data_IF_620969884368
#
_entry.id   IF_620969884368
#
_cell.length_a   1.000
_cell.length_b   1.000
_cell.length_c   1.000
_cell.angle_alpha   90.00
_cell.angle_beta   90.00
_cell.angle_gamma   90.00
#
_symmetry.space_group_name_H-M   'P 1'
#
loop_
_entity.id
_entity.type
_entity.pdbx_description
1 polymer ?
#
# COMPACT_ATOMS: atom_id res chain seq x y z
N UNK A 1 -48.21 24.50 -42.41
CA UNK A 1 -47.70 24.62 -41.06
C UNK A 1 -46.59 23.31 -41.08
N UNK A 2 -45.48 23.71 -40.46
CA UNK A 2 -43.96 23.46 -40.68
C UNK A 2 -43.64 22.82 -39.28
N UNK A 3 -43.88 21.78 -38.70
CA UNK A 3 -43.59 21.60 -37.17
C UNK A 3 -42.36 21.04 -37.24
N UNK A 4 -41.20 21.99 -36.93
CA UNK A 4 -40.10 21.83 -36.69
C UNK A 4 -39.84 20.50 -35.38
N UNK A 5 -39.25 19.55 -35.83
CA UNK A 5 -38.64 18.53 -34.63
C UNK A 5 -37.46 19.51 -33.86
N UNK A 6 -37.12 19.68 -33.18
CA UNK A 6 -35.65 19.72 -32.55
C UNK A 6 -35.68 18.55 -31.83
N UNK A 7 -34.18 17.97 -32.25
CA UNK A 7 -33.63 16.86 -31.89
C UNK A 7 -32.78 17.67 -30.96
N UNK A 8 -33.08 17.33 -29.78
CA UNK A 8 -32.09 17.53 -28.05
C UNK A 8 -30.41 16.61 -28.76
N UNK A 9 -30.10 17.60 -28.29
CA UNK A 9 -28.30 16.32 -28.96
C UNK A 9 -28.61 16.00 -27.09
N UNK A 10 -28.41 14.11 -27.44
CA UNK A 10 -27.93 13.40 -25.78
C UNK A 10 -26.65 13.27 -25.68
N UNK A 11 -26.18 14.60 -25.28
CA UNK A 11 -24.86 14.30 -24.56
C UNK A 11 -24.30 13.39 -23.49
N UNK A 12 -23.55 12.09 -24.64
CA UNK A 12 -23.04 10.84 -23.49
C UNK A 12 -22.06 10.93 -22.93
N UNK A 13 -22.52 11.40 -21.73
CA UNK A 13 -21.74 11.96 -20.70
C UNK A 13 -20.26 10.44 -20.36
N UNK A 14 -19.10 10.36 -21.12
CA UNK A 14 -18.56 9.37 -20.47
C UNK A 14 -17.49 9.32 -19.54
N UNK A 15 -18.20 8.58 -18.79
CA UNK A 15 -17.26 8.24 -17.23
C UNK A 15 -16.09 7.92 -17.43
N UNK A 16 -15.08 8.24 -18.07
CA UNK A 16 -13.86 7.29 -17.82
C UNK A 16 -13.55 6.60 -16.16
N UNK A 17 -13.62 5.48 -16.50
CA UNK A 17 -13.48 4.50 -15.65
C UNK A 17 -11.67 4.43 -15.06
N UNK A 18 -11.13 5.77 -13.99
CA UNK A 18 -9.72 5.96 -13.92
C UNK A 18 -9.77 5.58 -12.39
N UNK A 19 -10.54 4.54 -11.92
CA UNK A 19 -10.55 4.35 -10.42
C UNK A 19 -9.58 3.30 -9.99
N UNK A 20 -8.88 2.64 -11.35
CA UNK A 20 -7.38 1.46 -11.41
C UNK A 20 -5.82 2.29 -11.02
N UNK A 21 -6.21 3.91 -11.11
CA UNK A 21 -4.82 4.64 -10.79
C UNK A 21 -4.63 5.64 -9.72
N UNK A 22 -5.91 5.49 -8.48
CA UNK A 22 -5.74 5.66 -7.34
C UNK A 22 -5.65 5.07 -6.30
N UNK A 23 -4.23 5.57 -5.74
CA UNK A 23 -3.44 4.33 -4.81
C UNK A 23 -4.13 4.14 -3.45
N UNK A 24 -5.24 5.15 -2.83
CA UNK A 24 -5.59 4.86 -1.67
C UNK A 24 -6.95 3.42 -2.44
N UNK A 25 -7.67 3.46 -3.61
CA UNK A 25 -8.40 2.13 -3.99
C UNK A 25 -7.69 1.41 -4.43
N UNK A 26 -6.58 1.08 -4.72
CA UNK A 26 -5.82 -0.26 -4.92
C UNK A 26 -5.34 -0.68 -3.47
N UNK A 27 -5.10 0.25 -2.31
CA UNK A 27 -4.61 -0.32 -1.58
C UNK A 27 -6.11 -0.91 -0.53
N UNK A 28 -6.81 0.06 -0.92
CA UNK A 28 -8.83 -0.88 0.21
C UNK A 28 -8.91 -2.16 -1.03
N UNK A 29 -8.91 -2.20 -2.13
CA UNK A 29 -9.24 -3.98 -2.98
C UNK A 29 -7.95 -4.50 -2.81
N UNK A 30 -6.70 -4.32 -2.88
CA UNK A 30 -5.36 -4.93 -2.53
C UNK A 30 -4.76 -5.36 -1.82
N UNK A 31 -4.84 -4.57 -0.62
CA UNK A 31 -3.94 -4.72 0.65
C UNK A 31 -4.82 -4.90 2.12
N UNK A 32 -5.58 -3.82 1.82
CA UNK A 32 -6.58 -3.76 3.10
C UNK A 32 -7.60 -5.20 3.25
N UNK A 33 -7.89 -6.15 2.83
CA UNK A 33 -7.93 -7.63 2.66
C UNK A 33 -7.30 -8.21 4.38
N UNK A 34 -5.81 -7.85 4.64
CA UNK A 34 -4.58 -8.12 5.09
C UNK A 34 -4.37 -7.40 6.37
N UNK A 35 -3.87 -6.22 5.59
CA UNK A 35 -3.80 -4.92 6.53
C UNK A 35 -4.15 -4.07 7.01
N UNK A 36 -5.13 -3.76 8.13
CA UNK A 36 -5.84 -2.76 8.75
C UNK A 36 -5.33 -1.24 8.45
N UNK A 37 -6.30 -0.37 8.09
CA UNK A 37 -6.20 0.94 7.90
C UNK A 37 -5.39 2.01 9.48
N UNK A 38 -5.82 1.68 10.59
CA UNK A 38 -4.99 1.52 11.65
C UNK A 38 -5.12 0.64 13.02
N UNK A 39 -4.89 1.21 14.23
CA UNK A 39 -4.61 0.15 14.76
C UNK A 39 -5.87 -0.24 15.58
N UNK A 40 -6.05 -1.61 15.88
CA UNK A 40 -7.01 -2.23 16.27
C UNK A 40 -7.18 -1.27 18.31
N UNK A 41 -8.29 -1.47 18.25
CA UNK A 41 -8.81 -0.75 19.52
C UNK A 41 -8.90 -1.66 20.86
N UNK A 42 -9.06 -2.60 20.71
CA UNK A 42 -9.01 -3.76 21.85
C UNK A 42 -8.22 -5.00 21.58
N UNK A 43 -8.10 -5.65 22.72
CA UNK A 43 -7.32 -7.07 22.02
C UNK A 43 -7.74 -8.27 21.44
N UNK A 44 -9.31 -8.30 21.21
CA UNK A 44 -9.69 -8.91 20.48
C UNK A 44 -9.47 -8.72 18.99
N UNK A 45 -10.13 -7.01 18.57
CA UNK A 45 -9.61 -6.79 17.21
C UNK A 45 -7.78 -7.38 16.82
N UNK A 46 -6.93 -7.12 17.87
CA UNK A 46 -5.85 -7.49 17.80
C UNK A 46 -5.66 -9.11 17.49
N UNK A 47 -6.74 -9.33 17.72
CA UNK A 47 -6.18 -11.24 17.90
C UNK A 47 -6.55 -11.53 16.96
N UNK A 48 -7.65 -10.51 16.14
CA UNK A 48 -8.63 -11.18 14.78
C UNK A 48 -7.57 -10.72 13.59
N UNK A 49 -6.60 -10.39 13.98
CA UNK A 49 -5.32 -9.48 12.40
C UNK A 49 -4.98 -10.89 12.21
N UNK A 50 -4.84 -11.20 10.98
CA UNK A 50 -4.22 -11.40 9.83
C UNK A 50 -2.58 -11.35 9.04
N UNK A 51 -2.49 -10.06 9.64
CA UNK A 51 -1.46 -9.12 9.39
C UNK A 51 -0.88 -7.88 10.19
N UNK A 52 0.02 -7.19 10.57
CA UNK A 52 -0.14 -6.21 10.78
C UNK A 52 -0.46 -5.12 9.87
N UNK A 53 -1.12 -4.07 11.46
CA UNK A 53 -1.81 -2.95 10.47
C UNK A 53 -0.72 -2.12 9.64
N UNK A 54 -0.71 -1.45 8.75
CA UNK A 54 -0.01 -0.71 7.80
C UNK A 54 0.66 0.14 8.41
N UNK A 55 0.70 1.17 9.71
CA UNK A 55 1.77 1.51 10.08
C UNK A 55 2.55 1.07 11.13
N UNK A 56 2.38 0.25 11.71
CA UNK A 56 3.14 -1.31 12.39
C UNK A 56 4.19 -1.79 11.29
N UNK A 57 3.24 -2.36 10.15
CA UNK A 57 4.21 -2.97 9.16
C UNK A 57 5.73 -1.96 8.26
N UNK A 58 4.97 -0.70 8.32
CA UNK A 58 6.15 0.44 7.73
C UNK A 58 6.80 0.86 8.90
N UNK A 59 6.47 0.62 9.93
CA UNK A 59 7.40 1.08 11.01
C UNK A 59 8.96 0.43 10.99
N UNK A 60 8.37 -1.08 10.71
CA UNK A 60 8.92 -1.89 10.93
C UNK A 60 9.99 -2.09 9.52
N UNK A 61 9.50 -1.84 8.50
CA UNK A 61 9.81 -2.11 7.04
C UNK A 61 10.93 -1.14 6.90
N UNK A 62 10.39 0.47 7.79
CA UNK A 62 11.58 1.52 7.17
C UNK A 62 12.69 1.51 8.15
N UNK A 63 12.36 0.86 9.42
CA UNK A 63 13.36 1.30 10.37
C UNK A 63 14.65 -0.35 9.75
N UNK A 64 14.25 -1.17 9.65
CA UNK A 64 14.47 -2.25 8.66
C UNK A 64 15.80 -2.10 8.27
N UNK A 65 14.96 -0.93 6.87
CA UNK A 65 16.26 -0.56 5.68
C UNK A 65 16.75 0.72 6.39
N UNK A 66 16.33 1.53 7.01
CA UNK A 66 17.50 2.76 7.82
C UNK A 66 18.83 1.64 8.60
N UNK A 67 18.32 0.70 9.18
CA UNK A 67 19.63 0.19 9.93
C UNK A 67 20.54 -0.80 8.83
N UNK A 68 20.03 -1.14 7.95
CA UNK A 68 20.68 -1.84 6.66
C UNK A 68 21.13 -1.27 5.44
N UNK A 69 20.42 -0.41 5.46
CA UNK A 69 21.01 0.70 4.11
C UNK A 69 21.85 1.70 4.54
N UNK A 70 21.70 2.07 5.58
CA UNK A 70 22.11 3.40 6.15
C UNK A 70 22.17 4.74 4.78
N UNK A 71 20.92 4.66 4.73
CA UNK A 71 20.88 5.99 3.65
C UNK A 71 21.41 7.37 4.35
N UNK A 72 21.63 8.08 3.42
CA UNK A 72 21.96 9.80 3.84
C UNK A 72 21.21 10.77 4.09
N UNK A 73 19.89 10.30 3.87
CA UNK A 73 18.91 11.47 3.93
C UNK A 73 17.81 10.52 3.76
N UNK A 74 16.28 10.97 4.62
CA UNK A 74 15.12 10.47 4.10
C UNK A 74 14.34 10.67 2.24
N UNK A 75 15.20 11.17 1.97
CA UNK A 75 14.85 11.06 0.38
C UNK A 75 15.11 9.64 -0.44
N UNK A 76 16.76 9.03 0.43
CA UNK A 76 17.18 7.96 -0.22
C UNK A 76 16.49 6.74 0.54
N UNK A 77 16.19 7.14 1.64
CA UNK A 77 15.60 5.84 2.58
C UNK A 77 14.19 5.92 2.09
N UNK A 78 13.37 7.07 1.70
CA UNK A 78 12.02 6.77 0.92
C UNK A 78 12.09 5.68 -0.01
N UNK A 79 12.89 6.17 -1.35
CA UNK A 79 13.42 5.52 -2.19
C UNK A 79 13.52 3.99 -2.04
N UNK A 80 14.57 3.63 -1.19
CA UNK A 80 15.01 2.78 -0.72
C UNK A 80 13.60 1.98 0.16
N UNK A 81 12.94 1.98 0.57
CA UNK A 81 11.95 1.62 1.04
C UNK A 81 10.72 1.10 0.23
N UNK A 82 10.61 2.25 -1.24
CA UNK A 82 9.64 1.84 -1.91
C UNK A 82 9.92 0.41 -2.89
N UNK A 83 11.27 1.10 -3.56
CA UNK A 83 11.92 -0.46 -4.26
C UNK A 83 11.71 -1.52 -2.73
N UNK A 84 12.01 -1.54 -2.02
CA UNK A 84 11.48 -2.51 -1.01
C UNK A 84 10.19 -3.19 -1.02
N UNK A 85 9.41 -2.20 -0.67
CA UNK A 85 8.05 -2.52 -0.90
C UNK A 85 7.41 -3.10 -2.06
N UNK A 86 8.03 -3.02 -3.49
CA UNK A 86 7.53 -3.24 -4.69
C UNK A 86 8.19 -4.73 -5.13
N UNK A 87 9.56 -4.96 -4.86
CA UNK A 87 10.12 -6.23 -4.75
C UNK A 87 8.52 -7.22 -4.14
N UNK A 88 8.94 -6.55 -2.49
CA UNK A 88 8.02 -7.64 -1.52
C UNK A 88 6.63 -7.65 -1.87
N UNK A 89 6.49 -7.29 -2.10
CA UNK A 89 4.75 -7.63 -2.56
C UNK A 89 4.76 -8.89 -3.32
N UNK A 90 5.62 -9.14 -4.25
CA UNK A 90 5.94 -10.05 -5.57
C UNK A 90 6.64 -11.55 -4.56
N UNK A 91 7.58 -10.75 -4.18
CA UNK A 91 8.32 -11.82 -3.69
C UNK A 91 9.17 -11.90 -2.23
N UNK A 92 7.96 -12.31 -1.60
CA UNK A 92 7.99 -11.96 -0.06
C UNK A 92 9.26 -13.12 0.70
N UNK A 93 10.45 -12.98 1.59
CA UNK A 93 10.60 -13.81 1.86
C UNK A 93 11.56 -13.32 3.57
N UNK A 94 11.76 -14.87 4.11
CA UNK A 94 12.35 -14.32 5.20
C UNK A 94 13.29 -13.53 5.36
N UNK A 95 14.50 -13.44 4.64
CA UNK A 95 15.64 -12.95 4.12
C UNK A 95 15.13 -10.97 4.25
N UNK A 96 13.97 -10.97 3.83
CA UNK A 96 13.65 -9.53 2.88
C UNK A 96 12.52 -8.89 4.39
N UNK A 97 12.51 -9.56 5.47
CA UNK A 97 11.05 -9.38 6.51
C UNK A 97 11.86 -8.85 7.49
N UNK A 98 11.71 -7.54 8.08
CA UNK A 98 12.40 -6.69 9.05
C UNK A 98 11.05 -6.51 10.51
N UNK A 99 10.73 -7.77 10.52
CA UNK A 99 9.93 -8.21 12.23
C UNK A 99 10.17 -8.56 12.81
N UNK A 100 10.33 -7.95 14.11
CA UNK A 100 10.74 -8.50 15.48
C UNK A 100 10.31 -10.25 15.58
N UNK A 101 10.95 -10.93 16.01
CA UNK A 101 10.71 -12.54 16.03
C UNK A 101 9.43 -12.76 16.82
N UNK A 102 8.90 -12.07 18.00
CA UNK A 102 7.18 -11.86 18.31
C UNK A 102 6.36 -11.72 16.74
N UNK A 103 6.47 -11.02 16.14
CA UNK A 103 5.58 -10.58 15.00
C UNK A 103 5.84 -11.27 14.17
N UNK A 104 6.85 -11.97 13.61
CA UNK A 104 7.32 -12.79 13.13
C UNK A 104 6.33 -14.34 13.40
N UNK A 105 6.37 -14.64 14.25
CA UNK A 105 5.47 -16.10 14.80
C UNK A 105 3.97 -15.66 14.91
N UNK A 106 3.46 -14.38 15.16
CA UNK A 106 2.08 -14.28 14.54
C UNK A 106 1.77 -14.25 13.42
N UNK A 107 2.36 -13.48 12.65
CA UNK A 107 2.35 -12.95 11.16
C UNK A 107 2.54 -13.82 10.10
N UNK A 108 3.80 -14.42 10.20
CA UNK A 108 4.58 -15.11 9.41
C UNK A 108 5.00 -13.91 8.64
N UNK A 109 5.77 -14.59 7.18
CA UNK A 109 5.64 -13.75 6.02
C UNK A 109 4.76 -13.54 5.18
N UNK A 110 4.71 -12.52 4.66
CA UNK A 110 3.13 -11.70 3.41
C UNK A 110 3.37 -13.07 2.01
N UNK A 111 2.10 -13.44 2.03
CA UNK A 111 1.84 -14.11 0.60
C UNK A 111 2.13 -13.33 -0.83
N UNK A 112 2.84 -14.21 -1.87
CA UNK A 112 2.86 -13.52 -2.60
C UNK A 112 1.71 -12.83 -3.16
N UNK A 113 1.71 -11.19 -3.77
CA UNK A 113 0.17 -10.60 -4.20
C UNK A 113 0.52 -11.14 -6.03
N UNK A 114 1.61 -11.72 -6.84
CA UNK A 114 2.33 -12.14 -7.98
C UNK A 114 0.63 -12.78 -8.42
N UNK A 115 -0.50 -12.02 -9.97
CA UNK A 115 -1.45 -12.14 -10.56
C UNK A 115 -2.44 -12.26 -9.74
N UNK A 116 -2.59 -11.41 -8.29
CA UNK A 116 -3.57 -10.27 -7.63
C UNK A 116 -3.08 -9.22 -7.90
N UNK A 117 -2.26 -8.42 -7.87
CA UNK A 117 -1.97 -7.23 -8.59
C UNK A 117 -0.88 -6.90 -9.43
N UNK A 118 -0.96 -5.77 -10.29
CA UNK A 118 -0.37 -5.51 -11.48
C UNK A 118 0.61 -5.01 -10.82
N UNK A 119 2.25 -5.01 -11.77
CA UNK A 119 3.30 -4.11 -11.45
C UNK A 119 2.73 -2.84 -11.20
N UNK A 120 2.38 -2.37 -12.06
CA UNK A 120 1.86 -1.03 -12.45
C UNK A 120 1.04 -0.64 -11.64
N UNK A 121 0.02 -1.38 -10.89
CA UNK A 121 -0.61 -0.76 -9.62
C UNK A 121 0.14 -0.80 -8.14
N UNK A 122 1.27 -1.94 -8.14
CA UNK A 122 2.31 -2.12 -6.95
C UNK A 122 3.02 -0.85 -7.23
N UNK A 123 3.30 -0.11 -8.74
CA UNK A 123 4.21 1.21 -8.17
C UNK A 123 3.55 2.63 -8.17
N UNK A 124 2.00 2.10 -8.36
CA UNK A 124 1.16 3.45 -8.01
C UNK A 124 1.42 3.37 -6.52
N UNK A 125 0.31 1.82 -5.91
CA UNK A 125 0.20 2.64 -4.32
C UNK A 125 1.49 2.30 -3.33
N UNK A 126 2.47 1.81 -3.82
CA UNK A 126 4.02 1.83 -2.92
C UNK A 126 4.73 2.77 -2.29
N UNK A 127 4.63 3.83 -3.88
CA UNK A 127 4.68 5.43 -2.50
C UNK A 127 4.14 6.06 -1.86
N UNK A 128 2.92 5.63 -2.16
CA UNK A 128 1.27 6.08 -1.36
C UNK A 128 1.19 5.45 0.25
N UNK A 129 1.81 3.88 0.24
CA UNK A 129 1.89 3.60 1.33
C UNK A 129 3.00 3.99 2.25
N UNK A 130 3.89 4.04 1.77
CA UNK A 130 5.05 4.77 2.59
C UNK A 130 4.62 6.32 3.00
N UNK A 131 4.23 7.18 2.04
CA UNK A 131 3.76 8.69 2.25
C UNK A 131 2.92 9.00 3.25
N UNK A 132 1.96 7.70 3.45
CA UNK A 132 0.54 7.73 4.35
C UNK A 132 1.04 6.78 5.88
N UNK A 133 2.04 6.11 5.78
CA UNK A 133 1.61 5.14 6.83
C UNK A 133 3.58 5.05 7.55
N UNK A 134 4.41 5.74 7.15
CA UNK A 134 5.82 5.77 7.42
C UNK A 134 5.68 6.46 8.76
N UNK A 135 6.92 6.32 10.10
CA UNK A 135 7.27 7.20 11.00
C UNK A 135 7.29 8.59 10.10
N UNK A 136 7.11 9.60 11.09
CA UNK A 136 6.78 10.69 10.49
C UNK A 136 7.97 11.46 10.75
N UNK A 137 9.08 10.97 11.54
CA UNK A 137 10.79 11.50 11.34
C UNK A 137 11.20 11.36 10.21
N UNK A 138 10.82 9.79 9.50
CA UNK A 138 11.04 9.34 8.06
C UNK A 138 10.37 10.08 6.93
N UNK A 139 9.76 11.18 6.92
CA UNK A 139 8.87 11.52 6.19
C UNK A 139 9.97 12.31 5.35
N UNK A 140 9.66 12.46 4.25
CA UNK A 140 10.33 13.80 3.17
C UNK A 140 9.49 14.96 3.24
N UNK A 141 10.18 16.02 3.70
CA UNK A 141 9.33 17.42 4.00
C UNK A 141 9.42 18.20 2.71
#
# INVERSE_FOLDING_TARGET
>A
MRKSIWLLPFIVLSLSANTLTQPEIIFQKKCQMCHALTAPNNEAEQKAMVAPFMSLAMKSVTIGIDALEEPKNNKELRKLTIEHIEDYIFNPSPEKSFCEDIIFEKFRYMPSLEGFISIKEAKIVAPWIYDSFAPEHYLVK
#
